data_IF_386435309398
#
_entry.id   IF_386435309398
#
_cell.length_a   1.000
_cell.length_b   1.000
_cell.length_c   1.000
_cell.angle_alpha   90.00
_cell.angle_beta   90.00
_cell.angle_gamma   90.00
#
_symmetry.space_group_name_H-M   'P 1'
#
loop_
_entity.id
_entity.type
_entity.pdbx_description
1 polymer ?
#
# COMPACT_ATOMS: atom_id res chain seq x y z
N UNK A 1 -2.39 15.60 -7.60
CA UNK A 1 -3.65 15.31 -7.28
C UNK A 1 -3.88 15.27 -5.84
N UNK A 2 -5.09 15.33 -5.53
CA UNK A 2 -5.60 15.52 -3.54
C UNK A 2 -7.14 14.96 -3.48
N UNK A 3 -6.80 13.65 -2.57
CA UNK A 3 -7.95 13.65 -1.95
C UNK A 3 -8.60 13.08 -0.33
N UNK A 4 -9.35 13.62 0.04
CA UNK A 4 -9.27 13.49 0.95
C UNK A 4 -11.10 13.25 1.82
N UNK A 5 -10.94 13.25 3.21
CA UNK A 5 -12.14 12.68 3.70
C UNK A 5 -12.58 11.59 3.21
N UNK A 6 -12.29 10.43 2.93
CA UNK A 6 -12.86 8.81 2.54
C UNK A 6 -13.02 8.41 3.39
N UNK A 7 -14.22 7.46 3.81
CA UNK A 7 -14.41 6.20 4.49
C UNK A 7 -14.76 5.39 3.22
N UNK A 8 -14.11 3.95 3.51
CA UNK A 8 -13.59 3.04 2.59
C UNK A 8 -14.80 1.74 4.01
N UNK A 9 -15.75 1.00 3.68
CA UNK A 9 -16.30 0.58 4.81
C UNK A 9 -16.53 -0.92 4.06
N UNK A 10 -16.13 -2.48 4.46
CA UNK A 10 -16.64 -3.25 3.29
C UNK A 10 -15.47 -3.43 2.17
N UNK A 11 -14.61 -2.69 2.14
CA UNK A 11 -13.71 -2.79 0.83
C UNK A 11 -13.43 -4.45 0.62
N UNK A 12 -13.10 -4.44 -0.72
CA UNK A 12 -12.72 -5.95 -1.27
C UNK A 12 -11.18 -5.92 -0.72
N UNK A 13 -10.97 -6.77 -0.23
CA UNK A 13 -9.32 -7.22 0.22
C UNK A 13 -8.50 -7.55 -0.93
N UNK A 14 -9.49 -8.32 -2.16
CA UNK A 14 -8.75 -8.91 -3.41
C UNK A 14 -7.82 -7.72 -3.52
N UNK A 15 -7.63 -6.42 -3.63
CA UNK A 15 -7.28 -5.06 -4.50
C UNK A 15 -6.07 -4.37 -3.22
N UNK A 16 -6.57 -4.19 -2.68
CA UNK A 16 -5.92 -2.74 -1.76
C UNK A 16 -6.62 -1.74 -2.09
N UNK A 17 -5.70 -0.57 -1.43
CA UNK A 17 -5.98 0.45 -1.94
C UNK A 17 -4.41 0.67 -3.05
N UNK A 18 -4.93 1.13 -4.76
CA UNK A 18 -3.84 0.77 -5.87
C UNK A 18 -3.22 1.88 -5.82
N UNK A 19 -1.81 2.34 -5.76
CA UNK A 19 -1.49 3.46 -6.35
C UNK A 19 -0.21 3.40 -7.57
N UNK A 20 -0.83 3.04 -8.90
CA UNK A 20 0.14 2.11 -9.50
C UNK A 20 0.60 3.17 -10.91
N UNK A 21 1.88 3.62 -11.07
CA UNK A 21 2.29 3.85 -12.32
C UNK A 21 2.25 2.80 -13.26
N UNK A 22 2.90 3.17 -14.53
CA UNK A 22 3.92 1.85 -15.57
C UNK A 22 5.51 2.37 -15.73
N UNK A 23 5.95 1.29 -15.73
CA UNK A 23 7.64 1.43 -16.02
C UNK A 23 7.62 3.38 -16.79
N UNK A 24 8.87 3.75 -16.27
CA UNK A 24 8.95 5.06 -17.37
C UNK A 24 7.69 5.93 -17.48
N UNK A 25 6.63 5.93 -16.79
CA UNK A 25 5.45 6.75 -16.40
C UNK A 25 5.26 6.50 -15.25
N UNK A 26 5.56 7.23 -14.33
CA UNK A 26 5.21 7.29 -12.77
C UNK A 26 3.97 7.98 -12.31
N UNK A 27 3.12 7.42 -11.60
CA UNK A 27 1.96 8.26 -10.76
C UNK A 27 2.76 8.86 -10.12
N UNK A 28 2.45 10.67 -10.30
CA UNK A 28 3.07 11.56 -9.46
C UNK A 28 2.31 12.71 -8.81
N UNK A 29 3.05 13.09 -7.52
CA UNK A 29 2.37 14.22 -6.96
C UNK A 29 1.02 13.63 -6.30
N UNK A 30 0.68 12.82 -5.43
CA UNK A 30 -0.62 12.25 -5.06
C UNK A 30 -0.72 12.59 -3.82
N UNK A 31 -1.77 13.15 -3.06
CA UNK A 31 -1.47 13.43 -1.67
C UNK A 31 -3.12 13.03 -1.19
N UNK A 32 -3.10 12.22 -0.04
CA UNK A 32 -4.23 11.25 0.53
C UNK A 32 -4.09 11.56 1.88
N UNK A 33 -5.41 12.28 2.29
CA UNK A 33 -5.32 12.86 3.70
C UNK A 33 -7.19 12.55 4.57
N UNK A 34 -6.71 12.07 5.52
CA UNK A 34 -7.87 11.96 6.30
C UNK A 34 -8.58 10.92 5.71
N UNK A 35 -8.27 9.41 5.76
CA UNK A 35 -9.09 8.36 4.79
C UNK A 35 -8.77 6.96 5.84
N UNK A 36 -10.10 6.59 6.20
CA UNK A 36 -10.36 5.55 6.59
C UNK A 36 -10.89 4.03 5.84
N UNK A 37 -10.21 2.97 5.98
CA UNK A 37 -10.73 1.73 5.22
C UNK A 37 -10.39 1.22 5.81
N UNK A 38 -11.74 -0.07 5.88
CA UNK A 38 -12.16 -1.16 6.40
C UNK A 38 -12.34 -2.34 5.78
N UNK A 39 -11.38 -3.19 5.52
CA UNK A 39 -11.35 -4.24 4.46
C UNK A 39 -11.52 -5.62 4.70
N UNK A 40 -12.93 -6.29 4.07
CA UNK A 40 -13.47 -7.78 4.60
C UNK A 40 -12.48 -8.57 4.31
N UNK A 41 -12.18 -9.44 5.20
CA UNK A 41 -11.54 -10.59 4.83
C UNK A 41 -11.59 -11.20 3.93
N UNK A 42 -10.24 -11.91 3.32
CA UNK A 42 -10.45 -12.56 2.17
C UNK A 42 -11.22 -14.10 2.39
N UNK A 43 -12.18 -13.89 0.67
CA UNK A 43 -12.79 -15.44 1.08
C UNK A 43 -12.57 -16.83 1.29
N UNK A 44 -11.25 -16.90 0.88
CA UNK A 44 -10.82 -18.22 0.93
C UNK A 44 -9.14 -18.34 1.21
N UNK A 45 -8.64 -18.92 2.31
CA UNK A 45 -7.65 -19.20 2.43
C UNK A 45 -6.70 -20.09 0.95
N UNK A 46 -7.14 -20.45 -0.07
CA UNK A 46 -6.35 -20.99 -1.23
C UNK A 46 -6.36 -19.68 -2.26
N UNK A 47 -7.02 -18.75 -2.01
CA UNK A 47 -6.11 -18.01 -2.70
C UNK A 47 -4.81 -17.64 -3.30
N UNK A 48 -4.35 -17.44 -4.34
CA UNK A 48 -2.86 -17.39 -4.12
C UNK A 48 -2.85 -15.63 -4.10
N UNK A 49 -1.85 -15.39 -3.40
CA UNK A 49 -1.36 -14.01 -3.27
C UNK A 49 -0.37 -14.15 -4.04
N UNK A 50 0.17 -12.83 -5.09
CA UNK A 50 0.71 -13.11 -5.90
C UNK A 50 1.93 -12.05 -5.26
N UNK A 51 2.72 -13.03 -5.33
CA UNK A 51 4.64 -12.61 -5.33
C UNK A 51 5.17 -11.74 -5.96
N UNK A 52 4.54 -11.47 -7.45
CA UNK A 52 4.71 -10.57 -8.43
C UNK A 52 3.51 -10.37 -8.89
N UNK A 53 3.13 -8.91 -9.06
CA UNK A 53 2.46 -8.55 -9.87
C UNK A 53 2.16 -8.14 -11.12
N UNK A 54 1.44 -8.24 -12.05
CA UNK A 54 1.64 -8.43 -13.47
C UNK A 54 1.66 -7.14 -13.86
N UNK A 55 2.37 -6.42 -14.78
CA UNK A 55 2.66 -5.09 -15.47
C UNK A 55 1.62 -5.71 -16.72
N UNK A 56 0.50 -4.60 -16.97
CA UNK A 56 -0.82 -5.09 -18.18
C UNK A 56 -0.54 -3.62 -19.06
N UNK A 57 1.42 -3.23 -19.25
CA UNK A 57 1.16 -1.89 -20.29
C UNK A 57 0.44 -1.53 -21.64
N UNK A 58 -0.16 -3.03 -22.26
CA UNK A 58 -0.80 -2.88 -23.42
C UNK A 58 -2.56 -3.15 -23.40
N UNK A 59 -2.59 -3.49 -22.18
CA UNK A 59 -4.56 -3.88 -21.99
C UNK A 59 -5.25 -2.51 -20.43
N UNK A 60 -6.05 -2.58 -21.18
CA UNK A 60 -6.42 -1.96 -20.29
C UNK A 60 -6.73 -2.89 -18.28
N UNK A 61 -6.16 -1.93 -17.35
CA UNK A 61 -5.97 -2.32 -15.98
C UNK A 61 -7.01 -2.84 -15.22
N UNK A 62 -7.57 -4.32 -15.81
CA UNK A 62 -8.92 -5.13 -15.02
C UNK A 62 -7.82 -5.11 -13.84
N UNK A 63 -8.51 -5.34 -12.53
CA UNK A 63 -8.09 -5.32 -11.14
C UNK A 63 -8.76 -6.57 -10.84
N UNK A 64 -9.25 -7.85 -11.72
CA UNK A 64 -9.60 -8.89 -11.31
C UNK A 64 -8.12 -9.45 -12.27
N UNK A 65 -7.80 -9.38 -13.36
CA UNK A 65 -6.30 -9.33 -13.77
C UNK A 65 -4.86 -9.48 -13.08
N UNK A 66 -5.05 -9.05 -11.86
CA UNK A 66 -4.09 -8.49 -11.08
C UNK A 66 -3.99 -9.55 -9.71
N UNK A 67 -5.31 -10.56 -10.21
CA UNK A 67 -5.12 -11.38 -8.77
C UNK A 67 -5.52 -10.86 -7.28
N UNK A 68 -4.99 -11.68 -6.26
CA UNK A 68 -5.10 -11.33 -4.97
C UNK A 68 -3.59 -10.47 -4.64
N UNK A 69 -3.71 -8.98 -4.45
CA UNK A 69 -2.63 -8.16 -3.99
C UNK A 69 -1.88 -8.48 -2.34
N UNK A 70 -0.57 -8.06 -3.19
CA UNK A 70 0.46 -8.80 -1.44
C UNK A 70 0.14 -7.87 -0.34
N UNK A 71 -0.42 -6.82 -0.61
CA UNK A 71 -1.19 -5.85 0.85
C UNK A 71 -2.21 -6.71 1.17
N UNK A 72 -2.95 -5.97 2.27
CA UNK A 72 -4.11 -5.93 2.24
C UNK A 72 -4.65 -4.16 2.25
N UNK A 73 -3.47 -3.33 2.66
CA UNK A 73 -4.14 -2.04 2.99
C UNK A 73 -3.62 -0.96 1.52
N UNK A 74 -2.30 -0.78 1.38
CA UNK A 74 -2.19 0.04 0.21
C UNK A 74 -1.14 -0.82 -0.48
N UNK A 75 -0.84 -0.88 -1.96
CA UNK A 75 0.06 -1.24 -3.14
C UNK A 75 -0.07 -0.12 -4.21
N UNK A 76 1.78 0.40 -3.77
CA UNK A 76 2.33 2.02 -4.11
C UNK A 76 3.22 1.17 -5.09
N UNK A 77 3.18 1.54 -6.51
CA UNK A 77 4.09 0.89 -7.36
C UNK A 77 4.39 2.33 -8.39
N UNK A 78 5.43 2.45 -9.16
CA UNK A 78 6.49 3.17 -10.02
C UNK A 78 5.58 4.68 -9.57
N UNK A 79 5.92 4.99 -8.62
CA UNK A 79 5.22 6.10 -8.26
C UNK A 79 6.29 7.26 -7.23
N UNK A 80 5.83 8.39 -7.70
CA UNK A 80 6.62 9.50 -7.09
C UNK A 80 6.21 10.82 -6.35
N UNK A 81 6.89 11.49 -5.41
CA UNK A 81 6.33 12.26 -4.67
C UNK A 81 4.47 12.08 -3.41
N UNK A 82 4.62 10.73 -3.42
CA UNK A 82 3.35 10.37 -2.71
C UNK A 82 3.29 10.42 -0.84
N UNK A 83 2.16 11.11 -1.20
CA UNK A 83 1.96 11.49 0.42
C UNK A 83 0.71 11.10 1.29
N UNK A 84 0.76 10.06 2.11
CA UNK A 84 -0.58 9.90 3.31
C UNK A 84 -0.42 10.60 4.38
N UNK A 85 -1.48 10.85 4.87
CA UNK A 85 -1.25 11.86 5.89
C UNK A 85 -2.99 11.56 6.44
N UNK A 86 -2.87 11.05 7.90
CA UNK A 86 -4.06 10.76 9.06
C UNK A 86 -4.91 9.42 8.11
N UNK A 87 -4.28 8.57 7.92
CA UNK A 87 -4.72 7.12 7.39
C UNK A 87 -4.89 6.32 8.57
N UNK A 88 -6.21 5.62 8.29
CA UNK A 88 -6.47 4.07 9.66
C UNK A 88 -6.89 3.63 8.18
N UNK A 89 -6.40 2.21 8.36
CA UNK A 89 -7.02 1.05 7.59
C UNK A 89 -6.47 -0.11 8.46
N UNK A 90 -7.75 -0.75 8.30
CA UNK A 90 -8.09 -2.21 9.30
C UNK A 90 -8.38 -3.05 8.30
N UNK A 91 -8.63 -4.54 8.93
CA UNK A 91 -9.23 -5.52 8.13
C UNK A 91 -10.49 -6.08 9.47
N UNK A 92 -11.56 -6.72 8.79
CA UNK A 92 -12.55 -7.11 9.76
C UNK A 92 -12.17 -8.76 10.01
N UNK A 93 -11.55 -9.35 9.26
CA UNK A 93 -11.09 -11.06 9.65
C UNK A 93 -10.22 -11.24 10.04
N UNK A 94 -9.31 -12.33 9.34
CA UNK A 94 -8.16 -13.28 9.45
C UNK A 94 -7.65 -11.79 8.13
N UNK A 95 -6.10 -12.25 8.25
CA UNK A 95 -5.50 -11.28 7.19
C UNK A 95 -3.90 -11.78 7.18
N UNK A 96 -2.66 -12.15 6.43
CA UNK A 96 -2.01 -12.46 6.54
C UNK A 96 -0.60 -12.20 5.69
N UNK A 97 -1.12 -10.57 5.08
CA UNK A 97 -0.38 -9.81 4.21
C UNK A 97 -0.18 -8.89 4.82
N UNK A 98 1.10 -7.87 4.91
CA UNK A 98 1.20 -6.51 4.76
C UNK A 98 0.30 -5.58 4.72
N UNK A 99 0.38 -4.20 5.37
CA UNK A 99 -0.47 -3.17 5.29
C UNK A 99 -0.08 -2.23 4.20
N UNK A 100 1.23 -2.70 3.86
CA UNK A 100 2.28 -1.47 2.95
C UNK A 100 3.10 -2.52 1.69
N UNK A 101 2.70 -2.26 0.51
CA UNK A 101 3.58 -2.77 -0.29
C UNK A 101 4.26 -1.84 -1.18
N UNK A 102 5.60 -1.44 -0.91
CA UNK A 102 6.03 -0.36 -1.50
C UNK A 102 6.82 -0.99 -2.84
N UNK A 103 7.12 -0.73 -4.39
CA UNK A 103 7.72 -1.03 -5.25
C UNK A 103 7.83 -0.47 -6.64
N UNK A 104 9.46 0.52 -5.88
CA UNK A 104 9.66 0.95 -7.29
C UNK A 104 9.11 2.90 -6.65
N UNK A 105 9.46 3.41 -5.63
CA UNK A 105 8.95 4.35 -4.76
C UNK A 105 9.75 5.60 -5.33
N UNK A 106 9.36 6.82 -5.39
CA UNK A 106 10.91 7.55 -4.67
C UNK A 106 9.87 8.39 -3.66
N UNK A 107 10.15 8.97 -3.32
CA UNK A 107 9.39 10.41 -2.38
C UNK A 107 8.07 10.07 -1.68
N UNK A 108 8.22 8.91 -0.97
CA UNK A 108 7.10 8.52 -0.34
C UNK A 108 7.16 9.37 1.06
N UNK A 109 6.10 9.74 1.73
CA UNK A 109 5.77 10.08 3.18
C UNK A 109 4.67 9.82 3.62
N UNK A 110 4.73 9.08 4.66
CA UNK A 110 4.01 8.40 5.81
C UNK A 110 3.92 9.06 7.12
N UNK A 111 2.78 10.04 7.15
CA UNK A 111 2.58 10.26 8.57
C UNK A 111 1.02 10.20 8.75
N UNK A 112 0.96 10.09 10.30
CA UNK A 112 -0.01 10.33 11.38
C UNK A 112 -0.76 8.48 10.24
N UNK A 113 -0.33 7.48 10.55
CA UNK A 113 -0.54 6.19 10.20
C UNK A 113 -0.91 4.83 10.66
N UNK A 114 -2.19 5.09 11.31
CA UNK A 114 -2.19 3.62 11.80
C UNK A 114 -2.90 2.13 11.36
N UNK A 115 -2.24 1.74 10.70
CA UNK A 115 -2.76 0.35 10.12
C UNK A 115 -2.33 -0.61 11.00
N UNK A 116 -3.42 -1.59 11.01
CA UNK A 116 -3.63 -2.55 12.16
C UNK A 116 -2.86 -3.32 11.50
N UNK A 117 -1.70 -4.25 12.64
CA UNK A 117 -0.69 -5.00 12.45
C UNK A 117 -1.48 -6.32 12.28
N UNK A 118 -0.94 -7.18 11.85
CA UNK A 118 -0.70 -8.18 11.60
C UNK A 118 0.08 -9.73 12.09
N UNK A 119 -0.22 -10.39 13.04
CA UNK A 119 0.19 -10.95 13.65
C UNK A 119 1.74 -11.70 13.48
N UNK A 120 3.23 -11.70 13.20
CA UNK A 120 4.05 -12.27 13.14
C UNK A 120 4.81 -11.57 11.30
N UNK A 121 4.09 -10.56 10.90
CA UNK A 121 4.34 -10.10 9.63
C UNK A 121 4.85 -8.37 9.74
N UNK A 122 5.70 -8.11 8.92
CA UNK A 122 5.93 -6.74 8.53
C UNK A 122 5.13 -5.77 8.69
N UNK A 123 4.66 -4.91 9.07
CA UNK A 123 3.41 -3.67 8.21
C UNK A 123 3.82 -2.94 6.82
N UNK A 124 5.29 -3.02 6.85
CA UNK A 124 5.37 -2.17 5.51
C UNK A 124 6.61 -3.27 4.62
N UNK A 125 6.49 -3.74 3.68
CA UNK A 125 7.69 -4.24 2.67
C UNK A 125 7.92 -3.34 1.78
N UNK A 126 8.87 -2.79 1.46
CA UNK A 126 9.99 -1.93 0.76
C UNK A 126 10.66 -3.05 -0.22
N UNK A 127 10.27 -2.39 -1.92
CA UNK A 127 11.70 -3.11 -2.62
C UNK A 127 11.97 -1.62 -3.72
N UNK A 128 12.97 -1.24 -3.91
CA UNK A 128 13.46 -0.26 -4.70
C UNK A 128 12.73 1.16 -4.29
N UNK A 129 12.87 1.31 -2.95
CA UNK A 129 12.27 2.69 -2.52
C UNK A 129 13.10 3.81 -1.78
N UNK A 130 13.25 5.32 -2.31
CA UNK A 130 14.01 6.06 -2.14
C UNK A 130 13.21 7.06 -1.47
N UNK A 131 14.04 7.47 -0.46
CA UNK A 131 13.34 8.83 -0.07
C UNK A 131 12.42 8.77 0.58
N UNK A 132 12.01 8.13 1.67
CA UNK A 132 10.53 7.08 2.48
C UNK A 132 10.74 8.09 3.83
N UNK A 133 9.92 8.62 3.96
CA UNK A 133 9.54 9.21 5.46
C UNK A 133 8.50 8.56 6.14
N UNK A 134 8.73 8.39 7.53
CA UNK A 134 7.92 7.60 8.26
C UNK A 134 7.84 8.34 9.23
N UNK A 135 6.66 9.14 10.12
CA UNK A 135 6.61 10.23 10.60
C UNK A 135 5.00 9.67 11.73
N UNK A 136 5.04 9.35 12.81
CA UNK A 136 3.67 8.86 13.85
C UNK A 136 2.93 7.77 13.38
N UNK A 137 3.77 6.77 13.37
CA UNK A 137 3.46 5.53 12.40
C UNK A 137 3.10 4.74 14.01
N UNK A 138 1.71 4.35 13.99
CA UNK A 138 1.09 3.55 15.22
C UNK A 138 2.67 2.39 15.94
N UNK A 139 3.09 1.08 14.91
CA UNK A 139 3.99 0.33 15.08
C UNK A 139 5.11 0.53 15.01
N UNK A 140 5.40 2.23 13.90
CA UNK A 140 7.33 1.91 13.25
C UNK A 140 7.98 3.10 14.08
N UNK A 141 8.95 3.50 14.45
CA UNK A 141 9.58 4.49 14.68
C UNK A 141 9.64 5.62 13.47
N UNK A 142 10.09 6.71 14.10
CA UNK A 142 10.03 7.87 13.06
C UNK A 142 11.18 7.66 12.45
N UNK A 143 11.14 7.76 11.25
CA UNK A 143 12.70 7.53 10.78
C UNK A 143 12.47 8.47 8.74
N UNK A 144 13.63 8.72 8.28
CA UNK A 144 14.31 9.15 6.88
C UNK A 144 14.62 8.05 6.59
N UNK A 145 14.45 7.48 4.90
CA UNK A 145 15.34 6.45 5.01
C UNK A 145 15.87 6.92 3.08
N UNK A 146 16.67 7.09 2.99
CA UNK A 146 17.41 7.97 1.57
C UNK A 146 17.31 6.33 0.80
N UNK A 147 17.47 5.82 0.74
CA UNK A 147 17.69 4.18 -0.22
C UNK A 147 17.13 2.75 1.09
N UNK A 148 16.11 2.34 0.43
CA UNK A 148 15.27 1.15 1.18
C UNK A 148 15.84 -0.22 0.40
N UNK A 149 16.15 -0.40 -0.54
CA UNK A 149 16.36 -1.30 -1.49
C UNK A 149 15.32 -2.18 -1.11
N UNK A 150 15.67 -3.66 -0.54
CA UNK A 150 14.43 -4.20 -0.19
C UNK A 150 14.72 -4.16 1.75
N UNK A 151 13.59 -3.71 2.09
CA UNK A 151 13.41 -3.66 3.71
C UNK A 151 11.87 -4.48 3.65
N UNK A 152 11.61 -4.67 4.84
CA UNK A 152 10.53 -5.14 5.74
C UNK A 152 10.88 -4.48 7.13
N UNK A 153 9.78 -3.74 7.62
CA UNK A 153 9.46 -3.13 8.68
C UNK A 153 8.08 -3.80 9.10
#
# INVERSE_FOLDING_TARGET
MNISNIIAYNADSHFASIIAGLPGNPVEDVSLQNIKIYYRQLDSPAHKIQAVVPEHEKTYPEPAKMGVMPAYGFFIRHAVNVRLSDVQIRYLGQETRPAFYLEDVNGLKLQTINAQPVNGKPTVVAKDVSELTIKDFYTLKDQFIRNAGTKKF
#
